data_IF_205525375234
#
_entry.id   IF_205525375234
#
_cell.length_a   1.000
_cell.length_b   1.000
_cell.length_c   1.000
_cell.angle_alpha   90.00
_cell.angle_beta   90.00
_cell.angle_gamma   90.00
#
_symmetry.space_group_name_H-M   'P 1'
#
loop_
_entity.id
_entity.type
_entity.pdbx_description
1 polymer ?
#
# COMPACT_ATOMS: atom_id res chain seq x y z
N UNK A 1 -31.69 -5.93 0.28
CA UNK A 1 -30.12 -5.15 1.42
C UNK A 1 -29.69 -5.35 -0.33
N UNK A 2 -29.00 -3.85 -0.65
CA UNK A 2 -28.56 -3.90 -1.79
C UNK A 2 -27.21 -3.72 -1.02
N UNK A 3 -26.16 -4.80 -1.37
CA UNK A 3 -24.57 -4.59 -0.93
C UNK A 3 -24.27 -2.93 -1.07
N UNK A 4 -23.48 -2.44 -0.07
CA UNK A 4 -23.03 -1.17 -0.44
C UNK A 4 -21.99 -1.16 -1.54
N UNK A 5 -22.70 -0.45 -2.60
CA UNK A 5 -21.53 -0.01 -4.10
C UNK A 5 -20.00 -0.74 -3.28
N UNK A 6 -19.18 -1.56 -3.67
CA UNK A 6 -18.07 -2.20 -4.08
C UNK A 6 -17.12 -1.02 -4.04
N UNK A 7 -16.58 0.24 -3.18
CA UNK A 7 -15.26 0.72 -4.01
C UNK A 7 -14.42 0.52 -4.31
N UNK A 8 -13.59 1.06 -5.71
CA UNK A 8 -12.43 0.38 -6.26
C UNK A 8 -11.40 1.02 -4.90
N UNK A 9 -10.54 -0.56 -5.34
CA UNK A 9 -9.70 -0.78 -4.20
C UNK A 9 -8.06 -0.95 -4.95
N UNK A 10 -7.41 -0.71 -4.24
CA UNK A 10 -5.72 -0.12 -4.62
C UNK A 10 -4.78 -0.42 -4.22
N UNK A 11 -4.02 -1.12 -3.84
CA UNK A 11 -2.39 -1.57 -3.56
C UNK A 11 -1.80 -0.62 -3.98
N UNK A 12 -1.03 0.38 -3.69
CA UNK A 12 0.32 1.24 -3.97
C UNK A 12 1.39 0.56 -3.32
N UNK A 13 2.51 0.99 -4.48
CA UNK A 13 3.56 -0.20 -4.29
C UNK A 13 4.77 0.95 -4.30
N UNK A 14 4.86 1.96 -4.02
CA UNK A 14 6.10 3.08 -4.12
C UNK A 14 7.52 2.64 -3.23
N UNK A 15 8.12 1.65 -4.36
CA UNK A 15 9.18 1.05 -4.65
C UNK A 15 9.58 0.56 -5.72
N UNK A 16 10.88 0.70 -6.41
CA UNK A 16 11.52 0.09 -7.48
C UNK A 16 11.85 -1.18 -7.20
N UNK A 17 12.33 -1.65 -6.06
CA UNK A 17 12.89 -2.73 -5.16
C UNK A 17 11.78 -3.89 -5.61
N UNK A 18 12.33 -4.93 -5.88
CA UNK A 18 12.11 -6.36 -6.03
C UNK A 18 12.68 -7.37 -4.75
N UNK A 19 12.12 -6.80 -3.16
CA UNK A 19 12.41 -7.45 -2.17
C UNK A 19 11.39 -8.68 -1.41
N UNK A 20 11.63 -8.95 -0.42
CA UNK A 20 10.52 -9.43 0.26
C UNK A 20 9.47 -9.59 0.57
N UNK A 21 9.44 -7.92 0.61
CA UNK A 21 7.80 -7.00 1.07
C UNK A 21 7.22 -6.73 -0.19
N UNK A 22 8.08 -6.05 -1.18
CA UNK A 22 7.00 -6.08 -2.28
C UNK A 22 6.44 -7.62 -3.04
N UNK A 23 7.36 -9.15 -2.98
CA UNK A 23 6.82 -10.42 -3.47
C UNK A 23 5.76 -10.44 -2.42
N UNK A 24 5.83 -10.25 -1.09
CA UNK A 24 4.74 -11.06 -0.15
C UNK A 24 3.50 -9.79 -0.46
N UNK A 25 3.72 -8.68 -0.76
CA UNK A 25 2.17 -7.94 -1.14
C UNK A 25 1.61 -8.07 -2.71
N UNK A 26 2.32 -8.92 -3.55
CA UNK A 26 1.89 -8.69 -4.41
C UNK A 26 1.24 -10.42 -4.39
N UNK A 27 1.58 -11.56 -3.68
CA UNK A 27 0.97 -12.82 -3.72
C UNK A 27 -0.35 -12.55 -2.70
N UNK A 28 -0.42 -11.36 -1.90
CA UNK A 28 -1.35 -11.00 -1.11
C UNK A 28 -2.77 -10.64 -1.90
N UNK A 29 -2.15 -10.16 -3.08
CA UNK A 29 -2.73 -9.03 -4.06
C UNK A 29 -3.78 -10.29 -4.96
N UNK A 30 -2.56 -11.37 -5.56
CA UNK A 30 -3.03 -12.49 -6.11
C UNK A 30 -3.96 -13.11 -5.57
N UNK A 31 -3.53 -13.53 -4.36
CA UNK A 31 -5.20 -14.13 -3.54
C UNK A 31 -6.28 -13.19 -3.81
N UNK A 32 -5.91 -12.36 -3.29
CA UNK A 32 -7.64 -11.31 -3.50
C UNK A 32 -7.91 -11.35 -4.54
N UNK A 33 -7.29 -11.40 -5.52
CA UNK A 33 -8.05 -11.25 -6.80
C UNK A 33 -8.23 -13.10 -7.15
N UNK A 34 -8.20 -13.64 -6.71
CA UNK A 34 -8.10 -15.07 -7.20
C UNK A 34 -9.47 -15.45 -6.32
N UNK A 35 -9.50 -14.76 -5.02
CA UNK A 35 -11.26 -15.04 -4.66
C UNK A 35 -12.40 -14.24 -4.63
N UNK A 36 -11.65 -13.47 -6.07
CA UNK A 36 -12.98 -12.60 -6.73
C UNK A 36 -13.02 -11.53 -6.36
N UNK A 37 -11.49 -10.36 -5.63
CA UNK A 37 -12.16 -9.46 -5.18
C UNK A 37 -11.47 -8.68 -6.67
N UNK A 38 -12.12 -7.26 -6.82
CA UNK A 38 -12.10 -6.23 -7.82
C UNK A 38 -11.16 -5.36 -7.11
N UNK A 39 -9.95 -5.51 -7.41
CA UNK A 39 -8.30 -5.25 -6.64
C UNK A 39 -7.31 -4.76 -7.61
N UNK A 40 -6.92 -3.50 -7.30
CA UNK A 40 -5.82 -3.21 -8.27
C UNK A 40 -4.47 -2.99 -7.96
N UNK A 41 -3.54 -3.25 -8.22
CA UNK A 41 -1.89 -2.87 -7.68
C UNK A 41 -1.24 -1.92 -8.60
N UNK A 42 -1.08 -0.91 -7.70
CA UNK A 42 -0.52 0.50 -8.96
C UNK A 42 1.57 0.56 -8.34
N UNK A 43 1.90 0.74 -9.78
CA UNK A 43 3.49 0.35 -9.33
C UNK A 43 4.29 1.01 -10.16
N UNK A 44 5.89 1.15 -10.20
CA UNK A 44 6.28 1.79 -11.03
C UNK A 44 6.68 0.45 -12.00
N UNK A 45 7.02 1.00 -13.25
CA UNK A 45 6.92 -0.13 -14.30
C UNK A 45 8.12 -0.95 -14.30
N UNK A 46 9.14 -0.47 -13.74
CA UNK A 46 10.21 -1.43 -13.74
C UNK A 46 10.02 -2.72 -12.54
N UNK A 47 9.42 -1.97 -11.23
CA UNK A 47 8.60 -3.51 -10.49
C UNK A 47 7.47 -4.40 -11.09
N UNK A 48 6.51 -3.63 -11.94
CA UNK A 48 5.26 -4.12 -13.00
C UNK A 48 5.82 -5.57 -13.79
N UNK A 49 6.58 -4.93 -14.78
CA UNK A 49 7.19 -5.76 -15.84
C UNK A 49 7.93 -6.86 -15.19
N UNK A 50 9.12 -6.98 -13.75
CA UNK A 50 9.79 -8.05 -13.07
C UNK A 50 8.50 -9.01 -12.86
N UNK A 51 7.34 -8.30 -11.87
CA UNK A 51 6.58 -8.93 -11.26
C UNK A 51 5.36 -9.92 -12.30
N UNK A 52 5.32 -9.13 -13.54
CA UNK A 52 4.86 -9.99 -14.43
C UNK A 52 5.82 -10.80 -15.60
N UNK A 53 6.77 -10.97 -15.24
CA UNK A 53 8.26 -11.47 -15.71
C UNK A 53 8.23 -12.79 -15.02
N UNK A 54 8.11 -12.64 -13.62
CA UNK A 54 8.24 -13.96 -12.87
C UNK A 54 7.07 -14.48 -12.45
N UNK A 55 5.56 -14.46 -13.49
CA UNK A 55 4.65 -14.88 -13.07
C UNK A 55 4.21 -15.12 -14.84
N UNK A 56 4.32 -15.61 -15.78
CA UNK A 56 4.07 -15.42 -17.18
C UNK A 56 2.80 -16.33 -17.31
N UNK A 57 2.55 -17.28 -16.32
CA UNK A 57 1.25 -18.36 -16.01
C UNK A 57 0.01 -17.78 -15.89
N UNK A 58 0.01 -16.17 -15.38
CA UNK A 58 -1.08 -15.42 -15.00
C UNK A 58 -1.59 -14.05 -15.63
N UNK A 59 -1.81 -14.36 -16.99
CA UNK A 59 -2.05 -12.82 -18.00
C UNK A 59 -3.19 -11.87 -17.57
N UNK A 60 -3.92 -12.67 -16.65
CA UNK A 60 -4.99 -11.85 -16.12
C UNK A 60 -4.51 -10.53 -14.96
N UNK A 61 -3.28 -10.76 -14.42
CA UNK A 61 -2.73 -10.05 -13.89
C UNK A 61 -2.30 -8.61 -14.46
N UNK A 62 -1.77 -8.29 -15.81
CA UNK A 62 -1.69 -7.62 -16.61
C UNK A 62 -2.61 -6.64 -16.66
N UNK A 63 -4.15 -6.78 -16.84
CA UNK A 63 -5.26 -6.26 -17.16
C UNK A 63 -5.36 -5.18 -15.42
N UNK A 64 -4.42 -5.83 -14.28
CA UNK A 64 -4.99 -5.92 -12.80
C UNK A 64 -3.74 -4.91 -12.28
N UNK A 65 -2.40 -4.96 -12.68
CA UNK A 65 -1.35 -4.02 -12.48
C UNK A 65 -1.16 -2.72 -13.32
N UNK A 66 -1.84 -1.85 -12.81
CA UNK A 66 -1.42 -0.16 -13.16
C UNK A 66 -0.22 -0.09 -12.89
N UNK A 67 0.71 0.18 -14.15
CA UNK A 67 2.31 0.46 -14.46
C UNK A 67 1.70 1.88 -14.17
N UNK A 68 2.86 2.42 -13.70
CA UNK A 68 3.08 4.53 -13.89
C UNK A 68 4.84 4.46 -14.11
N UNK A 69 4.62 4.88 -15.64
CA UNK A 69 5.76 4.49 -16.39
C UNK A 69 7.15 5.34 -15.87
N UNK A 70 8.19 4.65 -16.10
CA UNK A 70 9.41 5.75 -15.10
C UNK A 70 10.42 5.26 -15.99
N UNK A 71 11.40 5.77 -16.60
CA UNK A 71 12.78 5.15 -16.96
C UNK A 71 13.92 4.95 -15.92
N UNK A 72 13.62 5.59 -14.88
CA UNK A 72 14.73 5.36 -13.64
C UNK A 72 13.72 6.35 -12.37
N UNK A 73 14.03 5.01 -11.51
CA UNK A 73 13.39 5.41 -10.29
C UNK A 73 13.74 6.94 -10.22
N UNK A 74 12.79 7.81 -9.27
CA UNK A 74 12.67 8.74 -8.37
C UNK A 74 11.80 9.08 -7.63
N UNK A 75 11.10 9.28 -6.56
CA UNK A 75 10.27 8.96 -5.54
C UNK A 75 9.36 10.27 -5.62
N UNK A 76 10.56 11.46 -6.19
CA UNK A 76 9.92 12.85 -6.44
C UNK A 76 8.70 12.69 -7.74
N UNK A 77 9.32 11.91 -9.00
CA UNK A 77 8.90 11.94 -10.04
C UNK A 77 7.30 10.69 -10.02
N UNK A 78 7.89 9.74 -9.52
CA UNK A 78 6.75 8.68 -8.69
C UNK A 78 5.17 9.77 -8.32
N UNK A 79 5.81 10.30 -6.64
CA UNK A 79 4.48 11.21 -6.23
C UNK A 79 4.00 11.83 -7.46
N UNK A 80 4.54 12.73 -8.30
CA UNK A 80 4.09 13.71 -9.47
C UNK A 80 3.26 13.08 -10.03
N UNK A 81 3.17 11.80 -10.96
CA UNK A 81 3.17 10.68 -12.07
C UNK A 81 1.85 10.25 -11.24
N UNK A 82 1.95 9.90 -10.05
CA UNK A 82 0.52 9.20 -9.01
C UNK A 82 -0.29 10.17 -8.97
N UNK A 83 0.19 11.71 -8.55
CA UNK A 83 -1.00 12.61 -8.20
C UNK A 83 -1.56 12.67 -9.82
N UNK A 84 -1.12 12.98 -10.92
CA UNK A 84 -1.89 12.60 -12.45
C UNK A 84 -2.69 11.65 -12.20
N UNK A 85 -2.11 10.35 -12.01
CA UNK A 85 -3.26 8.85 -12.19
C UNK A 85 -4.24 9.31 -11.07
N UNK A 86 -4.69 9.79 -9.61
CA UNK A 86 -5.41 9.94 -9.36
C UNK A 86 -6.54 10.58 -10.14
N UNK A 87 -6.07 11.78 -11.02
CA UNK A 87 -7.22 12.46 -11.37
C UNK A 87 -7.94 11.46 -12.14
N UNK A 88 -7.53 10.56 -12.63
CA UNK A 88 -8.53 9.40 -13.46
C UNK A 88 -9.17 8.23 -12.50
N UNK A 89 -8.51 8.45 -11.53
CA UNK A 89 -9.53 7.17 -10.45
C UNK A 89 -10.65 7.95 -9.71
N UNK A 90 -11.59 7.43 -9.28
CA UNK A 90 -12.96 7.62 -8.83
C UNK A 90 -12.53 8.41 -7.12
N UNK A 91 -12.98 9.54 -7.41
CA UNK A 91 -12.96 9.45 -5.68
C UNK A 91 -13.29 8.89 -4.74
N UNK A 92 -13.30 8.93 -3.36
CA UNK A 92 -13.72 7.43 -2.60
C UNK A 92 -13.37 6.39 -2.88
N UNK A 93 -12.45 6.10 -3.21
CA UNK A 93 -11.30 4.93 -3.31
C UNK A 93 -10.99 4.63 -2.03
N UNK A 94 -10.23 3.28 -2.32
CA UNK A 94 -9.75 2.57 -1.15
C UNK A 94 -8.50 2.60 -1.77
N UNK A 95 -7.42 2.81 -0.89
CA UNK A 95 -5.62 2.68 -1.22
C UNK A 95 -5.20 2.16 0.03
N UNK A 96 -4.53 1.13 -0.20
CA UNK A 96 -3.60 0.71 0.66
C UNK A 96 -2.34 0.67 0.35
N UNK A 97 -1.49 1.11 1.07
CA UNK A 97 0.38 1.51 1.18
C UNK A 97 1.05 0.61 2.29
N UNK A 98 1.85 -0.44 1.57
CA UNK A 98 2.24 -1.16 2.11
C UNK A 98 3.50 -1.17 2.64
N UNK A 99 3.98 0.25 2.02
CA UNK A 99 5.25 1.23 2.27
C UNK A 99 4.91 2.59 1.70
N UNK A 100 5.56 3.71 2.38
CA UNK A 100 6.13 4.94 2.20
C UNK A 100 4.26 5.28 1.75
N UNK A 101 3.95 5.72 2.51
CA UNK A 101 2.44 5.73 2.88
C UNK A 101 2.13 7.07 2.26
N UNK A 102 1.54 7.47 0.73
CA UNK A 102 1.48 8.80 0.12
C UNK A 102 0.03 10.13 0.76
N UNK A 103 -0.82 9.16 1.87
CA UNK A 103 -1.60 9.84 2.50
C UNK A 103 -1.91 11.32 2.22
N UNK A 104 -1.07 12.27 1.85
CA UNK A 104 -1.21 13.73 1.33
C UNK A 104 -1.67 13.92 0.33
N UNK A 105 -1.40 12.70 -0.56
CA UNK A 105 -2.09 13.04 -2.09
C UNK A 105 -3.98 12.96 -2.39
N UNK A 106 -4.37 12.29 -1.14
CA UNK A 106 -5.70 11.94 -0.99
C UNK A 106 -6.52 13.30 0.25
N UNK A 107 -6.00 13.69 0.68
CA UNK A 107 -6.46 15.56 0.97
C UNK A 107 -7.73 15.71 0.55
N UNK A 108 -8.60 15.77 1.00
CA UNK A 108 -10.01 16.32 0.18
C UNK A 108 -10.68 15.29 -0.91
N UNK A 109 -9.79 13.91 -1.13
CA UNK A 109 -10.69 13.19 -2.05
C UNK A 109 -11.69 12.20 -1.58
N UNK A 110 -11.92 12.28 -0.39
CA UNK A 110 -12.45 11.36 0.35
C UNK A 110 -11.58 9.79 0.25
N UNK A 111 -10.83 9.59 -0.20
CA UNK A 111 -10.05 8.65 -0.12
C UNK A 111 -10.13 7.51 1.09
N UNK A 112 -10.29 6.19 1.00
CA UNK A 112 -10.13 5.96 2.38
C UNK A 112 -8.81 5.00 2.22
N UNK A 113 -7.58 5.73 3.25
CA UNK A 113 -6.23 5.32 3.28
C UNK A 113 -5.72 3.87 4.25
N UNK A 114 -5.51 3.36 3.66
CA UNK A 114 -4.94 2.56 5.03
C UNK A 114 -3.46 1.88 4.68
N UNK A 115 -2.41 1.53 5.40
CA UNK A 115 -1.12 1.48 5.41
C UNK A 115 -0.73 -0.08 6.36
N UNK A 116 0.47 -0.48 5.78
CA UNK A 116 1.18 -1.38 6.15
C UNK A 116 2.15 -1.06 7.14
N UNK A 117 2.72 -1.67 7.98
CA UNK A 117 3.90 -1.12 8.89
C UNK A 117 4.96 -2.76 8.69
N UNK A 118 5.72 -2.59 7.38
CA UNK A 118 6.36 -3.67 7.42
C UNK A 118 7.93 -3.68 7.92
N UNK A 119 8.28 -5.08 7.93
CA UNK A 119 10.18 -5.12 8.18
C UNK A 119 10.63 -3.96 9.38
N UNK A 120 10.48 -3.77 10.28
CA UNK A 120 10.79 -2.82 10.68
C UNK A 120 11.30 -3.21 12.30
N UNK A 121 12.61 -3.43 12.34
CA UNK A 121 13.70 -3.64 13.69
C UNK A 121 13.07 -2.84 15.13
N UNK A 122 12.70 -1.74 14.72
CA UNK A 122 12.61 -0.59 15.29
C UNK A 122 11.17 -0.12 15.01
N UNK A 123 10.05 0.37 16.19
CA UNK A 123 9.23 0.91 16.12
C UNK A 123 8.86 2.21 15.41
N UNK A 124 8.57 2.59 14.61
CA UNK A 124 8.17 4.14 13.58
C UNK A 124 7.63 4.80 15.02
N UNK A 125 8.54 6.09 15.23
CA UNK A 125 8.24 6.87 16.54
C UNK A 125 8.93 8.76 15.84
N UNK A 126 8.31 9.52 16.91
CA UNK A 126 8.57 10.66 16.29
C UNK A 126 10.54 10.93 16.46
N UNK A 127 11.09 10.27 17.64
CA UNK A 127 12.33 10.44 18.00
C UNK A 127 12.95 9.44 16.78
N UNK A 128 12.82 8.67 16.30
CA UNK A 128 13.62 7.29 14.96
C UNK A 128 14.41 7.98 14.29
N UNK A 129 15.49 7.64 14.02
CA UNK A 129 16.71 7.83 13.73
C UNK A 129 16.59 7.94 12.23
N UNK A 130 15.64 7.26 11.53
CA UNK A 130 15.45 7.30 9.71
C UNK A 130 14.22 7.95 9.47
N UNK A 131 14.54 8.96 8.49
CA UNK A 131 13.08 9.80 8.31
C UNK A 131 12.10 8.84 7.58
N UNK A 132 11.85 7.78 7.18
CA UNK A 132 10.80 6.53 6.66
C UNK A 132 10.24 6.54 8.11
N UNK A 133 11.13 5.90 9.09
CA UNK A 133 9.61 6.03 10.40
C UNK A 133 8.85 6.78 10.79
N UNK A 134 9.93 7.98 10.65
CA UNK A 134 8.70 9.24 11.35
C UNK A 134 8.44 9.37 10.06
N UNK A 135 8.05 9.37 8.81
CA UNK A 135 7.00 9.49 7.94
C UNK A 135 5.71 8.36 8.24
N UNK A 136 6.02 7.30 8.38
CA UNK A 136 5.64 6.47 8.96
C UNK A 136 4.11 6.49 10.27
N UNK A 137 5.37 6.68 11.08
CA UNK A 137 4.61 7.50 12.33
C UNK A 137 3.63 8.54 11.93
N UNK A 138 4.36 9.63 11.44
CA UNK A 138 3.01 10.81 10.94
C UNK A 138 1.39 10.52 10.12
N UNK A 139 2.14 9.14 9.29
CA UNK A 139 1.14 8.80 8.71
C UNK A 139 0.27 8.03 9.02
N UNK A 140 -0.08 7.46 10.74
CA UNK A 140 -0.77 6.65 11.79
C UNK A 140 -2.16 7.84 11.78
N UNK A 141 -1.57 9.21 11.96
CA UNK A 141 -2.71 9.97 12.21
C UNK A 141 -3.67 10.04 11.12
N UNK A 142 -3.46 10.10 9.80
CA UNK A 142 -4.08 10.16 8.36
C UNK A 142 -4.62 8.84 7.94
N UNK A 143 -4.12 7.98 8.26
CA UNK A 143 -4.88 6.49 7.68
C UNK A 143 -6.15 5.92 8.94
N UNK A 144 -6.48 5.50 7.90
CA UNK A 144 -8.12 4.65 8.90
C UNK A 144 -7.59 3.45 9.36
N UNK A 145 -6.49 2.39 8.76
CA UNK A 145 -6.12 1.18 9.40
C UNK A 145 -4.72 0.94 9.00
N UNK A 146 -3.96 0.38 10.63
CA UNK A 146 -2.53 0.10 10.28
C UNK A 146 -2.28 -1.33 10.44
N UNK A 147 -1.83 -1.81 9.64
CA UNK A 147 -1.76 -3.23 9.45
C UNK A 147 -0.16 -3.80 9.85
N UNK A 148 -0.21 -4.32 11.03
CA UNK A 148 1.03 -4.02 11.25
C UNK A 148 1.78 -5.82 11.04
N UNK A 149 3.09 -6.48 10.56
CA UNK A 149 3.08 -7.36 10.41
C UNK A 149 3.98 -8.24 11.40
N UNK A 150 4.02 -7.51 12.52
CA UNK A 150 5.31 -8.29 13.29
C UNK A 150 4.13 -8.46 15.21
N UNK A 151 4.29 -9.01 15.48
CA UNK A 151 3.70 -8.62 16.80
C UNK A 151 3.76 -8.32 17.92
N UNK A 152 6.03 -8.85 17.47
CA UNK A 152 6.52 -7.70 18.82
C UNK A 152 6.48 -6.03 18.52
N UNK A 153 5.98 -6.02 17.27
CA UNK A 153 5.93 -4.37 16.85
C UNK A 153 4.82 -3.86 17.24
N UNK A 154 3.44 -5.03 16.99
CA UNK A 154 2.36 -4.50 17.48
C UNK A 154 2.47 -4.29 19.09
N UNK A 155 2.99 -5.15 19.47
CA UNK A 155 2.96 -4.94 20.84
C UNK A 155 3.50 -3.52 21.95
N UNK A 156 4.64 -3.17 20.94
CA UNK A 156 5.25 -1.75 21.15
C UNK A 156 4.31 -0.44 20.53
N UNK A 157 3.29 -1.03 19.78
CA UNK A 157 2.61 0.23 19.17
C UNK A 157 1.56 0.64 19.82
N UNK A 158 1.01 -0.66 20.75
CA UNK A 158 -0.15 -0.21 21.17
C UNK A 158 -0.67 1.16 22.42
N UNK A 159 1.37 1.01 22.55
CA UNK A 159 1.08 1.99 23.55
C UNK A 159 1.03 3.55 22.87
N UNK A 160 0.83 3.92 21.67
CA UNK A 160 0.26 4.85 20.63
C UNK A 160 -1.33 5.47 20.88
N UNK A 161 -1.46 6.70 20.46
CA UNK A 161 -2.99 7.23 20.69
C UNK A 161 -3.70 6.19 19.36
N UNK A 162 -2.77 6.25 18.40
CA UNK A 162 -3.50 5.50 17.35
C UNK A 162 -3.78 3.77 17.42
N UNK A 163 -3.37 3.61 18.49
CA UNK A 163 -3.85 1.47 18.65
C UNK A 163 -4.64 1.50 18.61
N UNK A 164 -6.53 1.61 18.22
CA UNK A 164 -7.30 1.24 17.67
C UNK A 164 -7.72 1.35 16.41
N UNK A 165 -6.65 1.59 15.44
CA UNK A 165 -6.30 1.62 14.25
C UNK A 165 -5.10 0.45 13.57
N UNK A 166 -4.94 0.23 14.63
CA UNK A 166 -3.61 -1.21 14.50
C UNK A 166 -4.08 -2.63 14.21
N UNK A 167 -3.84 -3.41 13.77
CA UNK A 167 -4.15 -4.71 13.86
C UNK A 167 -2.83 -5.19 13.38
N UNK A 168 -3.02 -6.66 14.14
CA UNK A 168 -2.24 -8.15 13.16
C UNK A 168 -2.46 -8.15 12.48
N UNK A 169 -1.79 -8.12 11.52
CA UNK A 169 -1.73 -8.68 9.54
C UNK A 169 -1.52 -10.06 10.04
N UNK A 170 -2.02 -11.33 10.09
CA UNK A 170 -1.43 -12.91 10.17
C UNK A 170 -0.80 -13.55 8.84
N UNK A 171 -1.98 -12.35 7.77
CA UNK A 171 -1.56 -13.13 6.12
C UNK A 171 -2.15 -12.42 5.01
N UNK A 172 -2.68 -11.22 5.79
CA UNK A 172 -3.62 -10.69 4.88
C UNK A 172 -3.78 -9.00 4.65
N UNK A 173 -3.36 -8.45 4.19
CA UNK A 173 -3.63 -7.17 4.23
C UNK A 173 -5.10 -6.78 4.46
N UNK A 174 -5.42 -5.86 5.39
CA UNK A 174 -7.24 -5.12 5.04
C UNK A 174 -7.08 -4.30 4.21
N UNK A 175 -8.32 -5.02 3.07
CA UNK A 175 -8.79 -4.05 1.45
C UNK A 175 -10.35 -4.25 2.01
#
# INVERSE_FOLDING_TARGET
MTSPAQRPAYFVLVSPAYGGAEKRFFDIFRAMRRTGADVKMIAPSSLAERLLADHPDQPELAGALVSIPMASWSPLSFVRLFRQLLKSIPRGASFHYPMNCLWPLHLGRGDAVSMSVTNCINVPGPKAANRSAKWSWASFFFVRRVDVLSPHILSRMTAYRAAPKMSLTPGGTFI
#
